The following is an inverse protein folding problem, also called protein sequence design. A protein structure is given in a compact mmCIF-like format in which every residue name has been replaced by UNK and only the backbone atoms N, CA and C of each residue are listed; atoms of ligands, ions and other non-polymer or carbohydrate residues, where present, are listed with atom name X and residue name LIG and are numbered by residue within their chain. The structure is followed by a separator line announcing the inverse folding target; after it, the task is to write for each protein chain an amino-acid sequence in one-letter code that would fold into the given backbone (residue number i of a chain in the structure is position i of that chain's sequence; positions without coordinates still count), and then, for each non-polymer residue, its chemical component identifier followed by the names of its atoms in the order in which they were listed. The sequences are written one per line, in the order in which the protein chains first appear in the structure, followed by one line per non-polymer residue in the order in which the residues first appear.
data_IF_622098790616
#
_entry.id   IF_622098790616
#
_cell.length_a   1.000
_cell.length_b   1.000
_cell.length_c   1.000
_cell.angle_alpha   90.00
_cell.angle_beta   90.00
_cell.angle_gamma   90.00
#
_symmetry.space_group_name_H-M   'P 1'
#
loop_
_entity.id
_entity.type
_entity.pdbx_description
1 polymer ?
#
# COMPACT_ATOMS: atom_id res chain seq x y z
N UNK A 1 -7.07 -15.26 54.93
CA UNK A 1 -8.24 -15.01 54.08
C UNK A 1 -7.65 -14.97 52.72
N UNK A 2 -7.39 -16.21 52.24
CA UNK A 2 -7.42 -15.94 50.57
C UNK A 2 -7.84 -15.36 50.10
N UNK A 3 -7.51 -14.52 48.84
CA UNK A 3 -8.51 -13.96 48.40
C UNK A 3 -8.41 -14.90 46.91
N UNK A 4 -9.36 -15.49 46.27
CA UNK A 4 -9.04 -16.42 45.09
C UNK A 4 -8.94 -15.15 43.78
N UNK A 5 -8.31 -15.36 43.12
CA UNK A 5 -8.08 -14.33 41.80
C UNK A 5 -9.24 -14.65 40.74
N UNK A 6 -10.02 -13.78 40.06
CA UNK A 6 -11.78 -13.66 40.09
C UNK A 6 -11.52 -14.19 38.19
N UNK A 7 -11.84 -15.65 38.38
CA UNK A 7 -11.77 -15.86 36.84
C UNK A 7 -12.10 -14.65 35.44
N UNK A 8 -12.17 -13.58 36.00
CA UNK A 8 -12.39 -12.80 34.69
C UNK A 8 -11.17 -12.20 33.84
N UNK A 9 -9.78 -12.21 34.34
CA UNK A 9 -8.74 -11.67 33.94
C UNK A 9 -8.56 -12.34 32.96
N UNK A 10 -8.65 -13.98 32.64
CA UNK A 10 -7.58 -14.59 31.29
C UNK A 10 -8.91 -14.34 30.13
N UNK A 11 -9.95 -13.76 30.42
CA UNK A 11 -10.97 -13.63 28.98
C UNK A 11 -10.39 -12.16 27.89
N UNK A 12 -9.53 -11.64 28.92
CA UNK A 12 -9.12 -10.20 27.99
C UNK A 12 -7.92 -10.69 26.30
N UNK A 13 -7.78 -11.84 26.82
CA UNK A 13 -6.65 -12.08 26.12
C UNK A 13 -6.93 -12.68 24.92
N UNK A 14 -7.73 -12.78 23.92
CA UNK A 14 -8.12 -14.08 23.22
C UNK A 14 -8.47 -12.53 21.82
N UNK A 15 -8.70 -11.45 22.19
CA UNK A 15 -9.05 -10.58 20.83
C UNK A 15 -8.07 -9.83 20.40
N UNK A 16 -7.06 -10.85 20.32
CA UNK A 16 -6.00 -10.05 18.72
C UNK A 16 -6.76 -10.59 17.80
N UNK A 17 -7.35 -9.42 17.39
CA UNK A 17 -8.67 -9.39 15.99
C UNK A 17 -7.40 -10.21 14.99
N UNK A 18 -7.65 -11.34 13.56
CA UNK A 18 -6.99 -11.11 12.80
C UNK A 18 -7.20 -10.04 11.77
N UNK A 19 -6.69 -9.19 12.32
CA UNK A 19 -6.47 -8.20 11.02
C UNK A 19 -5.59 -8.38 9.83
N UNK A 20 -6.27 -7.81 8.86
CA UNK A 20 -5.50 -8.68 7.37
C UNK A 20 -4.39 -7.65 7.56
N UNK A 21 -2.79 -8.25 7.03
CA UNK A 21 -1.69 -7.95 7.05
C UNK A 21 -1.46 -6.65 6.18
N UNK A 22 -0.93 -5.78 6.43
CA UNK A 22 -0.33 -4.80 5.36
C UNK A 22 0.46 -4.84 4.34
N UNK A 23 1.19 -3.94 3.31
CA UNK A 23 2.15 -4.03 2.59
C UNK A 23 2.82 -2.83 2.96
N UNK A 24 4.37 -3.29 3.23
CA UNK A 24 4.86 -1.84 2.22
C UNK A 24 6.21 -2.21 1.54
N UNK A 25 6.32 -1.77 0.82
CA UNK A 25 7.45 -2.29 -0.17
C UNK A 25 8.15 -0.96 -0.56
N UNK A 26 9.29 -1.15 -1.60
CA UNK A 26 10.25 0.08 -1.87
C UNK A 26 11.07 -0.59 -3.39
N UNK A 27 10.88 -0.18 -4.59
CA UNK A 27 11.42 -0.59 -5.75
C UNK A 27 12.37 1.30 -6.36
N UNK A 28 13.53 0.89 -6.85
CA UNK A 28 14.17 1.71 -7.43
C UNK A 28 14.26 2.15 -8.79
N UNK A 29 14.57 3.01 -9.52
CA UNK A 29 15.19 3.27 -10.69
C UNK A 29 16.24 3.66 -10.86
N UNK A 30 16.38 4.43 -12.10
CA UNK A 30 18.10 4.78 -11.93
C UNK A 30 18.27 6.39 -11.30
N UNK A 31 16.56 6.92 -11.34
CA UNK A 31 16.56 8.04 -10.51
C UNK A 31 15.93 8.32 -9.37
N UNK A 32 15.24 7.38 -8.52
CA UNK A 32 14.35 7.79 -7.76
C UNK A 32 14.12 6.41 -7.13
N UNK A 33 13.73 6.32 -5.88
CA UNK A 33 13.54 5.49 -4.86
C UNK A 33 11.80 5.74 -4.58
N UNK A 34 11.00 4.73 -5.38
CA UNK A 34 9.30 4.66 -5.12
C UNK A 34 9.03 3.62 -4.29
N UNK A 35 8.23 4.09 -2.74
CA UNK A 35 8.20 3.41 -1.46
C UNK A 35 6.18 3.35 -1.85
N UNK A 36 6.06 2.65 -1.73
CA UNK A 36 4.43 1.72 -1.68
C UNK A 36 3.83 1.10 -0.42
N UNK A 37 3.10 1.55 0.51
CA UNK A 37 2.41 1.39 1.17
C UNK A 37 0.75 1.35 1.35
N UNK A 38 0.28 0.14 1.65
CA UNK A 38 -0.98 -0.45 1.63
C UNK A 38 -1.08 -0.83 3.45
N UNK A 39 -2.16 0.00 3.26
CA UNK A 39 -3.13 -0.33 5.25
C UNK A 39 -3.78 -1.83 5.54
N UNK A 40 -4.33 -2.19 4.23
CA UNK A 40 -4.51 -3.66 4.64
C UNK A 40 -4.59 -4.46 3.23
N UNK A 41 -4.61 -5.39 3.44
CA UNK A 41 -4.29 -6.35 2.01
C UNK A 41 -5.41 -7.27 2.19
N UNK A 42 -6.67 -6.75 1.63
CA UNK A 42 -8.47 -7.29 1.73
C UNK A 42 -9.30 -6.41 0.60
N UNK A 43 -9.94 -7.71 0.28
CA UNK A 43 -11.22 -7.01 -0.77
C UNK A 43 -11.85 -5.81 -0.22
N UNK A 44 -12.16 -4.89 -1.59
CA UNK A 44 -12.68 -3.43 -1.14
C UNK A 44 -11.71 -2.52 -1.30
N UNK A 45 -12.02 -1.19 -0.74
CA UNK A 45 -11.32 0.11 -0.35
C UNK A 45 -9.99 -0.11 0.59
N UNK A 46 -8.96 0.30 0.03
CA UNK A 46 -8.23 0.16 0.75
C UNK A 46 -6.75 1.50 0.77
N UNK A 47 -7.00 1.89 1.69
CA UNK A 47 -6.26 3.30 1.97
C UNK A 47 -4.39 2.99 1.40
N UNK A 48 -3.72 3.59 0.56
CA UNK A 48 -2.66 3.48 -0.07
C UNK A 48 -1.40 4.79 0.22
N UNK A 49 -0.41 4.86 -0.05
CA UNK A 49 0.57 6.07 0.16
C UNK A 49 1.66 5.78 -0.56
N UNK A 50 2.40 6.62 -1.37
CA UNK A 50 3.09 6.69 -1.96
C UNK A 50 4.09 7.82 -1.48
N UNK A 51 5.47 7.50 -1.64
CA UNK A 51 6.51 8.57 -0.99
C UNK A 51 7.33 7.77 -2.36
N UNK A 52 8.16 9.61 -3.03
CA UNK A 52 9.31 9.39 -3.88
C UNK A 52 10.59 9.78 -3.40
N UNK A 53 11.43 10.07 -3.26
CA UNK A 53 12.69 9.80 -3.15
C UNK A 53 13.68 9.85 -4.26
N UNK A 54 14.69 10.81 -4.28
CA UNK A 54 15.97 10.23 -4.93
C UNK A 54 16.64 9.10 -4.89
N UNK A 55 17.75 8.67 -4.97
CA UNK A 55 18.21 7.25 -4.71
C UNK A 55 19.14 7.75 -3.52
N UNK A 56 19.68 9.09 -3.10
CA UNK A 56 20.25 9.41 -1.85
C UNK A 56 19.34 10.19 -0.91
N UNK A 57 18.12 9.87 -0.69
CA UNK A 57 17.01 9.60 0.33
C UNK A 57 16.53 10.97 0.53
N UNK A 58 16.63 11.94 -0.31
CA UNK A 58 15.58 13.12 -0.25
C UNK A 58 14.74 13.26 -0.87
N UNK A 59 13.89 14.16 -0.74
CA UNK A 59 12.21 14.18 -1.22
C UNK A 59 12.28 15.15 -2.67
N UNK A 60 12.11 13.85 -3.39
CA UNK A 60 11.67 14.47 -4.86
C UNK A 60 10.23 14.85 -5.22
N UNK A 61 10.37 15.66 -5.57
CA UNK A 61 8.89 16.64 -5.87
C UNK A 61 8.32 15.84 -7.03
N UNK A 62 7.16 15.41 -7.20
CA UNK A 62 6.58 14.86 -8.09
C UNK A 62 5.55 15.58 -8.81
N UNK A 63 4.87 15.55 -10.73
CA UNK A 63 4.14 15.90 -10.87
C UNK A 63 3.22 15.33 -10.64
N UNK A 64 3.57 14.19 -10.89
CA UNK A 64 1.61 13.09 -10.99
C UNK A 64 2.56 11.49 -10.66
N UNK A 65 1.77 11.43 -9.60
CA UNK A 65 1.75 9.30 -9.16
C UNK A 65 0.39 9.21 -9.84
N UNK A 66 0.60 8.06 -10.31
CA UNK A 66 -0.86 6.99 -10.36
C UNK A 66 -0.75 5.99 -9.99
N UNK A 67 -2.14 5.04 -9.67
CA UNK A 67 -2.06 3.96 -9.25
C UNK A 67 -2.81 2.74 -10.01
N UNK A 68 -2.26 1.77 -10.48
CA UNK A 68 -2.66 0.91 -11.46
C UNK A 68 -2.75 -0.05 -10.56
N UNK A 69 -3.79 -1.41 -10.13
CA UNK A 69 -3.71 -2.22 -9.81
C UNK A 69 -4.28 -2.93 -10.94
N UNK A 70 -4.04 -4.42 -11.14
CA UNK A 70 -3.68 -5.62 -11.60
C UNK A 70 -3.71 -6.59 -11.36
N UNK A 71 -4.89 -7.58 -12.15
CA UNK A 71 -4.81 -8.79 -11.40
C UNK A 71 -4.11 -9.81 -12.86
N UNK A 72 -3.31 -10.02 -13.55
CA UNK A 72 -2.61 -10.34 -14.70
C UNK A 72 -2.93 -11.77 -14.96
N UNK A 73 -3.31 -12.64 -13.88
CA UNK A 73 -3.97 -13.98 -14.20
C UNK A 73 -6.02 -13.70 -14.76
N UNK A 74 -5.90 -13.24 -14.42
CA UNK A 74 -7.68 -12.96 -14.82
C UNK A 74 -7.72 -11.87 -16.12
N UNK A 75 -6.74 -11.29 -16.62
CA UNK A 75 -7.09 -9.91 -17.69
C UNK A 75 -7.59 -8.79 -16.81
N UNK A 76 -8.35 -8.45 -15.77
CA UNK A 76 -8.48 -7.73 -14.78
C UNK A 76 -7.97 -6.23 -14.37
N UNK A 77 -8.44 -5.35 -14.92
CA UNK A 77 -7.61 -4.26 -14.86
C UNK A 77 -8.87 -2.81 -13.80
N UNK A 78 -8.33 -2.59 -12.66
CA UNK A 78 -9.24 -1.44 -12.10
C UNK A 78 -8.60 -0.04 -12.76
N UNK A 79 -9.68 0.70 -12.46
CA UNK A 79 -9.10 2.56 -13.06
C UNK A 79 -7.93 2.79 -12.24
N UNK A 80 -7.05 3.74 -13.37
CA UNK A 80 -6.27 4.16 -12.59
C UNK A 80 -6.73 5.48 -11.77
N UNK A 81 -5.78 5.01 -10.61
CA UNK A 81 -6.02 6.07 -9.34
C UNK A 81 -4.86 7.24 -9.48
N UNK A 82 -5.83 8.28 -9.76
CA UNK A 82 -4.40 9.63 -9.25
C UNK A 82 -4.20 9.79 -7.82
N UNK A 83 -3.04 10.00 -7.12
CA UNK A 83 -2.87 10.38 -6.23
C UNK A 83 -3.07 11.82 -5.59
N UNK A 84 -3.48 11.84 -4.31
CA UNK A 84 -3.68 13.68 -3.95
C UNK A 84 -2.12 13.75 -3.81
N UNK A 85 -2.31 15.36 -4.12
CA UNK A 85 -1.26 16.39 -3.92
C UNK A 85 -0.63 15.91 -2.50
N UNK A 86 0.76 16.38 -2.09
CA UNK A 86 1.18 16.47 -1.50
C UNK A 86 2.76 16.04 -0.90
N UNK A 87 3.40 17.00 -0.51
CA UNK A 87 5.27 17.12 -0.48
C UNK A 87 5.80 16.03 -0.48
N UNK A 88 5.59 15.21 0.32
CA UNK A 88 6.41 13.80 0.69
C UNK A 88 5.82 12.47 0.86
N UNK A 89 4.55 12.74 1.01
CA UNK A 89 3.74 11.73 1.17
C UNK A 89 2.11 11.38 0.86
N UNK A 90 1.84 10.97 -0.53
CA UNK A 90 0.74 11.09 -1.30
C UNK A 90 -0.20 10.09 -1.31
N UNK A 91 -1.70 10.42 -0.59
CA UNK A 91 -2.64 9.26 -0.05
C UNK A 91 -3.50 8.89 -1.18
N UNK A 92 -4.39 7.98 -1.69
CA UNK A 92 -5.45 7.57 -1.75
C UNK A 92 -5.85 5.98 -1.47
N UNK A 93 -6.96 5.96 -2.26
CA UNK A 93 -8.17 4.89 -1.94
C UNK A 93 -7.82 3.70 -3.32
N UNK A 94 -7.27 2.23 -2.86
CA UNK A 94 -7.20 1.57 -4.43
C UNK A 94 -8.41 0.66 -4.10
N UNK A 95 -8.87 0.20 -4.97
CA UNK A 95 -9.90 -0.74 -5.00
C UNK A 95 -9.26 -2.12 -5.22
N UNK A 96 -9.54 -3.31 -4.46
CA UNK A 96 -9.00 -4.69 -4.73
C UNK A 96 -10.44 -5.81 -4.87
N UNK A 97 -10.84 -5.69 -5.87
CA UNK A 97 -11.95 -6.52 -6.37
C UNK A 97 -12.32 -7.99 -6.15
N UNK A 98 -11.22 -8.65 -5.78
CA UNK A 98 -10.94 -10.15 -5.41
C UNK A 98 -9.99 -10.23 -5.09
N UNK A 99 -10.09 -11.43 -4.05
CA UNK A 99 -8.76 -12.19 -3.80
C UNK A 99 -7.73 -12.33 -4.64
N UNK A 100 -6.81 -12.49 -3.83
CA UNK A 100 -5.37 -13.27 -5.22
C UNK A 100 -4.27 -12.56 -5.73
N UNK A 101 -3.52 -13.07 -6.31
CA UNK A 101 -2.17 -12.00 -7.05
C UNK A 101 -2.70 -10.48 -7.74
N UNK A 102 -2.32 -9.91 -6.79
CA UNK A 102 -2.17 -8.30 -7.86
C UNK A 102 -0.60 -7.96 -7.82
N UNK A 103 -0.73 -7.06 -8.93
CA UNK A 103 0.63 -6.10 -9.26
C UNK A 103 -0.14 -4.90 -9.24
N UNK A 104 0.50 -4.24 -8.51
CA UNK A 104 0.13 -2.56 -8.18
C UNK A 104 1.45 -2.21 -9.16
N UNK A 105 0.96 -1.41 -10.24
CA UNK A 105 2.07 -0.40 -11.03
C UNK A 105 1.74 1.27 -10.60
N UNK A 106 2.87 1.63 -10.01
CA UNK A 106 3.22 3.22 -9.50
C UNK A 106 3.99 3.66 -11.06
N UNK A 107 3.35 4.86 -11.34
CA UNK A 107 3.47 5.74 -12.10
C UNK A 107 3.71 6.93 -11.67
N UNK A 108 4.97 7.15 -11.84
CA UNK A 108 5.55 8.89 -11.24
C UNK A 108 5.78 9.39 -12.41
N UNK A 109 5.84 10.80 -12.64
CA UNK A 109 5.97 11.82 -13.51
C UNK A 109 6.95 13.16 -12.38
N UNK A 110 7.77 13.39 -13.13
CA UNK A 110 8.61 14.00 -12.16
C UNK A 110 9.72 15.21 -13.19
N UNK A 111 10.01 15.67 -13.26
CA UNK A 111 10.69 17.02 -13.72
C UNK A 111 10.66 16.46 -15.27
N UNK A 112 9.39 16.62 -16.12
CA UNK A 112 9.04 16.03 -17.23
C UNK A 112 9.36 14.88 -17.45
N UNK A 113 10.31 13.64 -17.00
CA UNK A 113 10.30 12.46 -17.02
C UNK A 113 9.06 11.26 -16.48
N UNK A 114 9.14 10.48 -16.90
CA UNK A 114 8.19 9.13 -16.82
C UNK A 114 8.34 7.98 -16.25
N UNK A 115 8.83 7.52 -14.76
CA UNK A 115 8.89 6.55 -14.31
C UNK A 115 8.15 5.60 -14.39
N UNK A 116 8.18 4.16 -14.07
CA UNK A 116 7.06 3.38 -14.12
C UNK A 116 7.88 1.91 -12.64
N UNK A 117 6.78 1.59 -11.96
CA UNK A 117 7.54 0.59 -11.01
C UNK A 117 6.30 -0.30 -10.56
N UNK A 118 6.40 -1.33 -10.33
CA UNK A 118 5.31 -2.66 -10.37
C UNK A 118 5.88 -3.23 -8.41
N UNK A 119 4.90 -3.80 -7.82
CA UNK A 119 4.85 -4.25 -6.43
C UNK A 119 3.92 -5.69 -6.73
N UNK A 120 3.89 -6.34 -6.60
CA UNK A 120 3.32 -7.65 -6.58
C UNK A 120 2.88 -8.13 -4.70
N UNK A 121 1.60 -8.11 -4.94
CA UNK A 121 0.52 -8.52 -3.77
C UNK A 121 -0.22 -9.51 -3.49
N UNK A 122 -0.37 -9.83 -2.55
CA UNK A 122 -1.54 -10.78 -2.33
C UNK A 122 -2.72 -10.68 -1.92
N UNK A 123 -3.77 -10.52 -2.15
CA UNK A 123 -4.94 -10.01 -1.26
C UNK A 123 -5.47 -12.10 -0.50
N UNK A 124 -5.38 -11.63 0.19
CA UNK A 124 -6.16 -13.44 1.46
C UNK A 124 -7.56 -13.30 1.09
#
# INVERSE_FOLDING_TARGET
MRRNPSPWLILALLLVACAAPGFDGAAETDTMRVSLGIDRLAVGMVETRVTVTSRDGRPLPADAITLLPVMPTMGHLNPEIAMGSGADVRRSVALFSMTGDWTVWVRVTAAGAESLVSFDVRVP
#
